data_IF_272560068615
#
_entry.id   IF_272560068615
#
_cell.length_a   1.000
_cell.length_b   1.000
_cell.length_c   1.000
_cell.angle_alpha   90.00
_cell.angle_beta   90.00
_cell.angle_gamma   90.00
#
_symmetry.space_group_name_H-M   'P 1'
#
loop_
_entity.id
_entity.type
_entity.pdbx_description
1 polymer ?
#
# COMPACT_ATOMS: atom_id res chain seq x y z
N UNK A 1 37.32 -7.81 -24.23
CA UNK A 1 36.36 -6.69 -23.86
C UNK A 1 35.63 -6.95 -22.42
N UNK A 2 34.45 -7.41 -22.69
CA UNK A 2 33.29 -7.92 -22.06
C UNK A 2 33.96 -7.88 -20.15
N UNK A 3 34.93 -9.29 -19.89
CA UNK A 3 35.63 -9.09 -18.51
C UNK A 3 35.48 -8.26 -17.95
N UNK A 4 36.88 -7.06 -18.66
CA UNK A 4 37.13 -5.94 -17.84
C UNK A 4 36.34 -4.87 -17.66
N UNK A 5 35.34 -4.94 -18.54
CA UNK A 5 34.01 -3.61 -18.58
C UNK A 5 33.11 -4.04 -17.61
N UNK A 6 32.73 -5.18 -17.24
CA UNK A 6 31.97 -5.92 -16.05
C UNK A 6 32.61 -6.08 -14.78
N UNK A 7 33.78 -6.28 -14.25
CA UNK A 7 34.69 -5.91 -13.37
C UNK A 7 34.37 -4.47 -12.54
N UNK A 8 34.53 -3.61 -13.86
CA UNK A 8 34.81 -2.32 -13.33
C UNK A 8 33.26 -1.66 -13.24
N UNK A 9 32.08 -2.65 -13.60
CA UNK A 9 30.48 -1.63 -12.99
C UNK A 9 30.37 -2.38 -11.81
N UNK A 10 30.71 -3.85 -11.85
CA UNK A 10 30.65 -4.33 -10.36
C UNK A 10 31.37 -3.69 -9.53
N UNK A 11 32.50 -3.35 -9.04
CA UNK A 11 33.28 -2.35 -8.61
C UNK A 11 32.63 -1.17 -8.04
N UNK A 12 32.17 -0.44 -9.22
CA UNK A 12 31.49 0.79 -8.99
C UNK A 12 30.06 0.74 -8.33
N UNK A 13 29.56 -0.23 -8.67
CA UNK A 13 27.97 -0.60 -7.70
C UNK A 13 28.37 -0.94 -6.71
N UNK A 14 29.27 -1.74 -6.11
CA UNK A 14 29.56 -1.97 -5.05
C UNK A 14 29.93 -0.83 -4.24
N UNK A 15 30.53 0.05 -4.94
CA UNK A 15 31.25 1.41 -4.26
C UNK A 15 30.06 2.23 -3.86
N UNK A 16 29.14 2.55 -4.88
CA UNK A 16 27.92 3.07 -4.31
C UNK A 16 27.12 2.72 -3.34
N UNK A 17 26.89 1.24 -3.48
CA UNK A 17 25.88 0.95 -2.16
C UNK A 17 26.52 0.97 -0.49
N UNK A 18 28.17 0.69 -0.75
CA UNK A 18 29.22 1.16 0.50
C UNK A 18 28.67 2.34 1.19
N UNK A 19 29.08 3.44 0.19
CA UNK A 19 28.62 5.23 -0.17
C UNK A 19 27.51 4.74 0.95
N UNK A 20 26.26 4.60 0.32
CA UNK A 20 25.12 4.81 1.07
C UNK A 20 24.75 4.28 2.25
N UNK A 21 25.47 3.52 2.81
CA UNK A 21 25.51 2.69 4.30
C UNK A 21 26.62 3.46 4.79
N UNK A 22 27.49 4.13 4.45
CA UNK A 22 28.71 4.68 5.47
C UNK A 22 27.94 6.33 5.76
N UNK A 23 26.57 6.79 4.51
CA UNK A 23 26.06 8.35 4.90
C UNK A 23 25.05 7.95 5.90
N UNK A 24 24.03 6.96 5.98
CA UNK A 24 23.47 6.28 6.84
C UNK A 24 23.79 6.24 8.36
N UNK A 25 25.63 5.41 8.22
CA UNK A 25 25.63 5.52 9.61
C UNK A 25 26.76 6.51 10.20
N UNK A 26 26.58 7.91 9.64
CA UNK A 26 26.73 9.03 10.94
C UNK A 26 25.79 9.53 11.56
N UNK A 27 24.68 9.08 12.07
CA UNK A 27 23.32 9.32 12.08
C UNK A 27 23.57 8.30 14.05
N UNK A 28 23.01 9.71 15.05
CA UNK A 28 22.68 9.40 15.93
C UNK A 28 21.81 7.42 16.00
N UNK A 29 22.54 6.84 17.01
CA UNK A 29 21.60 5.36 16.96
C UNK A 29 19.95 5.85 16.89
N UNK A 30 19.08 5.30 15.37
CA UNK A 30 17.75 5.32 15.73
C UNK A 30 17.42 5.50 17.05
N UNK A 31 16.47 6.13 17.42
CA UNK A 31 15.85 6.25 18.84
C UNK A 31 14.82 5.37 18.37
N UNK A 32 14.10 4.56 19.38
CA UNK A 32 12.81 3.87 18.99
C UNK A 32 11.83 5.01 18.92
N UNK A 33 11.39 5.06 17.57
CA UNK A 33 10.39 5.96 17.72
C UNK A 33 8.68 5.45 17.42
N UNK A 34 8.43 5.46 18.25
CA UNK A 34 7.09 4.76 18.63
C UNK A 34 5.81 5.40 17.94
N UNK A 35 5.51 5.08 16.99
CA UNK A 35 4.17 5.67 16.31
C UNK A 35 3.20 5.13 17.05
N UNK A 36 2.48 6.75 17.42
CA UNK A 36 1.51 6.41 18.04
C UNK A 36 0.10 7.48 17.47
N UNK A 37 -1.51 6.77 16.99
CA UNK A 37 -2.16 7.42 17.14
C UNK A 37 -3.04 8.86 17.88
N UNK A 38 -3.11 10.08 17.46
CA UNK A 38 -3.52 11.11 18.39
C UNK A 38 -4.85 10.89 18.73
N UNK A 39 -5.74 10.41 19.66
CA UNK A 39 -6.73 10.53 19.95
C UNK A 39 -7.77 11.74 20.15
N UNK A 40 -6.94 13.04 21.27
CA UNK A 40 -7.20 13.65 22.08
C UNK A 40 -8.61 14.62 20.44
N UNK A 41 -7.94 14.40 19.49
CA UNK A 41 -9.04 15.70 18.81
C UNK A 41 -10.61 14.81 18.20
N UNK A 42 -10.49 13.36 18.34
CA UNK A 42 -11.34 12.74 17.45
C UNK A 42 -12.55 12.83 18.00
N UNK A 43 -13.90 13.51 17.06
CA UNK A 43 -15.06 13.47 17.48
C UNK A 43 -16.01 12.60 16.91
N UNK A 44 -15.23 11.70 16.46
CA UNK A 44 -16.19 10.81 16.35
C UNK A 44 -15.86 9.39 16.85
N UNK A 45 -16.83 8.39 17.15
CA UNK A 45 -16.22 7.39 17.89
C UNK A 45 -16.31 6.44 16.64
N UNK A 46 -16.43 6.26 15.49
CA UNK A 46 -16.02 5.19 15.15
C UNK A 46 -14.21 5.55 14.68
N UNK A 47 -13.95 6.88 14.08
CA UNK A 47 -12.62 7.42 13.69
C UNK A 47 -11.88 6.75 15.35
N UNK A 48 -12.28 7.27 16.37
CA UNK A 48 -11.67 7.01 17.68
C UNK A 48 -11.63 5.06 17.98
N UNK A 49 -12.19 4.64 17.47
CA UNK A 49 -12.26 2.84 17.73
C UNK A 49 -11.01 2.79 16.81
N UNK A 50 -10.82 3.08 15.46
CA UNK A 50 -9.99 2.63 14.53
C UNK A 50 -8.28 2.97 15.33
N UNK A 51 -8.47 4.49 16.08
CA UNK A 51 -7.35 5.06 16.27
C UNK A 51 -6.82 4.11 17.47
N UNK A 52 -7.76 4.01 18.91
CA UNK A 52 -7.89 3.12 19.83
C UNK A 52 -6.99 1.69 19.48
N UNK A 53 -7.55 1.01 18.27
CA UNK A 53 -6.95 -0.19 17.40
C UNK A 53 -5.54 0.23 17.15
N UNK A 54 -5.19 1.14 16.37
CA UNK A 54 -4.05 1.00 16.10
C UNK A 54 -3.02 1.22 17.12
N UNK A 55 -3.40 2.04 18.51
CA UNK A 55 -2.42 1.76 19.65
C UNK A 55 -2.52 0.54 20.21
N UNK A 56 -3.14 -0.42 20.30
CA UNK A 56 -3.40 -1.66 21.31
C UNK A 56 -3.65 -2.85 20.26
N UNK A 57 -3.62 -2.91 19.30
CA UNK A 57 -3.55 -4.16 18.32
C UNK A 57 -3.44 -3.94 16.79
N UNK A 58 -2.04 -3.86 16.51
CA UNK A 58 -1.88 -3.67 14.91
C UNK A 58 -2.40 -4.47 14.18
N UNK A 59 -2.12 -5.75 14.93
CA UNK A 59 -2.77 -7.05 13.72
C UNK A 59 -4.04 -7.19 13.63
N UNK A 60 -4.79 -6.69 14.22
CA UNK A 60 -6.14 -6.52 14.00
C UNK A 60 -6.90 -5.38 13.64
N UNK A 61 -5.78 -4.16 13.34
CA UNK A 61 -6.03 -3.29 12.83
C UNK A 61 -5.40 -3.62 11.59
N UNK A 62 -4.80 -4.34 11.41
CA UNK A 62 -4.53 -4.59 9.63
C UNK A 62 -5.37 -5.42 8.73
N UNK A 63 -5.97 -6.29 9.51
CA UNK A 63 -7.57 -7.14 9.42
C UNK A 63 -8.23 -6.10 8.88
N UNK A 64 -8.49 -5.50 9.85
CA UNK A 64 -9.79 -4.55 9.44
C UNK A 64 -9.57 -3.68 8.28
N UNK A 65 -8.40 -2.95 7.70
CA UNK A 65 -7.59 -2.47 6.80
C UNK A 65 -7.95 -3.41 5.65
N UNK A 66 -7.61 -4.42 5.58
CA UNK A 66 -7.47 -5.84 4.40
C UNK A 66 -9.36 -5.43 4.24
N UNK A 67 -10.04 -6.00 5.10
CA UNK A 67 -11.50 -6.20 4.98
C UNK A 67 -12.31 -5.29 4.23
N UNK A 68 -11.78 -4.12 4.96
CA UNK A 68 -12.48 -2.67 4.37
C UNK A 68 -12.21 -2.44 3.05
N UNK A 69 -10.96 -2.37 2.61
CA UNK A 69 -10.60 -2.49 1.40
C UNK A 69 -11.51 -3.56 0.72
N UNK A 70 -11.32 -4.72 0.67
CA UNK A 70 -12.19 -5.66 -0.05
C UNK A 70 -13.79 -5.46 -0.17
N UNK A 71 -14.55 -5.00 0.82
CA UNK A 71 -15.62 -4.76 1.16
C UNK A 71 -15.84 -3.33 0.10
N UNK A 72 -15.53 -2.62 0.20
CA UNK A 72 -15.45 -1.05 -0.71
C UNK A 72 -14.68 -1.21 -2.35
N UNK A 73 -14.31 -1.81 -2.26
CA UNK A 73 -13.79 -2.69 -3.68
C UNK A 73 -14.81 -3.53 -4.55
N UNK A 74 -15.73 -4.31 -3.70
CA UNK A 74 -16.72 -5.25 -4.08
C UNK A 74 -18.19 -4.55 -4.21
N UNK A 75 -18.31 -3.04 -3.22
CA UNK A 75 -19.43 -2.15 -3.53
C UNK A 75 -19.17 -1.13 -4.03
N UNK A 76 -17.75 -0.88 -4.60
CA UNK A 76 -18.08 0.24 -5.91
C UNK A 76 -17.57 -0.72 -7.67
N UNK A 77 -17.24 -1.83 -6.97
CA UNK A 77 -17.75 -3.00 -8.63
C UNK A 77 -19.05 -2.92 -8.68
N UNK A 78 -20.05 -3.71 -7.85
CA UNK A 78 -21.43 -3.73 -7.70
C UNK A 78 -22.09 -2.31 -8.45
N UNK A 79 -22.05 -1.45 -7.81
CA UNK A 79 -22.17 0.26 -8.33
C UNK A 79 -21.67 0.57 -9.77
N UNK A 80 -20.60 0.06 -10.01
CA UNK A 80 -20.51 0.29 -11.24
C UNK A 80 -20.93 -0.63 -12.52
N UNK A 81 -21.45 -2.11 -11.79
CA UNK A 81 -22.31 -2.96 -12.85
C UNK A 81 -23.95 -2.36 -12.76
N UNK A 82 -24.05 -1.60 -11.29
CA UNK A 82 -25.29 -0.90 -11.49
C UNK A 82 -25.71 0.67 -12.74
N UNK A 83 -24.46 0.98 -12.60
CA UNK A 83 -24.46 2.51 -13.17
C UNK A 83 -24.23 1.95 -15.11
N UNK A 84 -23.56 1.07 -15.22
CA UNK A 84 -23.59 0.41 -16.82
C UNK A 84 -24.69 -0.18 -17.00
N UNK A 85 -25.44 -0.95 -16.29
CA UNK A 85 -27.03 -1.41 -16.68
C UNK A 85 -27.84 -0.43 -17.30
N UNK A 86 -28.03 0.80 -16.33
CA UNK A 86 -28.51 1.27 -16.59
C UNK A 86 -28.50 3.02 -17.94
N UNK A 87 -27.00 2.49 -18.24
CA UNK A 87 -26.73 3.59 -19.39
C UNK A 87 -26.43 2.55 -20.65
N UNK A 88 -26.91 0.74 -20.48
CA UNK A 88 -27.24 0.71 -21.96
C UNK A 88 -26.24 -0.41 -22.50
N UNK A 89 -24.67 0.13 -21.85
CA UNK A 89 -23.76 -0.90 -22.08
C UNK A 89 -24.05 -2.26 -21.58
N UNK A 90 -24.95 -2.87 -21.16
CA UNK A 90 -24.97 -4.70 -20.48
C UNK A 90 -24.42 -5.43 -21.49
N UNK A 91 -23.56 -5.73 -20.97
CA UNK A 91 -22.34 -6.95 -21.95
C UNK A 91 -22.56 -8.71 -21.44
N UNK A 92 -24.04 -8.36 -20.61
CA UNK A 92 -24.70 -9.86 -19.92
C UNK A 92 -25.50 -10.51 -21.70
N UNK A 93 -25.74 -9.99 -22.69
CA UNK A 93 -26.70 -10.54 -23.87
C UNK A 93 -26.08 -10.31 -24.85
N UNK A 94 -24.72 -10.31 -25.31
CA UNK A 94 -23.78 -10.54 -26.43
C UNK A 94 -24.04 -11.73 -27.23
N UNK A 95 -24.83 -11.52 -28.01
CA UNK A 95 -24.20 -12.76 -28.89
C UNK A 95 -23.05 -12.54 -29.40
N UNK A 96 -22.22 -13.42 -29.40
CA UNK A 96 -21.16 -13.49 -29.61
C UNK A 96 -21.19 -13.94 -31.56
N UNK A 97 -21.17 -12.77 -32.00
CA UNK A 97 -21.37 -12.54 -33.61
C UNK A 97 -19.75 -12.64 -34.22
N UNK A 98 -19.56 -13.88 -33.74
CA UNK A 98 -18.31 -14.80 -34.89
C UNK A 98 -19.31 -15.11 -36.28
N UNK A 99 -19.25 -14.01 -37.43
CA UNK A 99 -19.33 -14.49 -38.59
C UNK A 99 -18.89 -12.45 -39.31
#
# INVERSE_FOLDING_TARGET
MKKRTLGIFATVMAFNTLLAKAAWAGGKKASDLVVVADTRLINSEIMRYFADLYNTNILLFAVWAVVLTAVMGCVLGWLMDKVMERTGIDLHSRKIVEH
#
